data_IF_840141424987
#
_entry.id   IF_840141424987
#
_cell.length_a   1.000
_cell.length_b   1.000
_cell.length_c   1.000
_cell.angle_alpha   90.00
_cell.angle_beta   90.00
_cell.angle_gamma   90.00
#
_symmetry.space_group_name_H-M   'P 1'
#
loop_
_entity.id
_entity.type
_entity.pdbx_description
1 polymer ?
#
# COMPACT_ATOMS: atom_id res chain seq x y z
N UNK A 1 -24.16 -28.06 73.18
CA UNK A 1 -23.15 -28.22 72.43
C UNK A 1 -22.41 -27.72 71.79
N UNK A 2 -21.89 -26.42 71.31
CA UNK A 2 -20.60 -25.97 70.92
C UNK A 2 -20.89 -26.50 69.18
N UNK A 3 -20.56 -25.42 68.20
CA UNK A 3 -20.02 -24.29 68.20
C UNK A 3 -20.68 -23.19 66.99
N UNK A 4 -19.72 -22.15 67.37
CA UNK A 4 -19.89 -20.88 66.86
C UNK A 4 -18.78 -21.23 65.97
N UNK A 5 -19.69 -20.57 64.33
CA UNK A 5 -18.76 -20.05 63.48
C UNK A 5 -18.70 -19.06 63.11
N UNK A 6 -17.75 -17.90 63.16
CA UNK A 6 -18.20 -17.09 62.71
C UNK A 6 -17.59 -17.27 60.90
N UNK A 7 -18.52 -16.42 59.87
CA UNK A 7 -17.76 -16.77 57.99
C UNK A 7 -17.58 -14.69 58.54
N UNK A 8 -16.06 -15.13 58.63
CA UNK A 8 -15.48 -13.57 58.24
C UNK A 8 -15.52 -13.17 56.61
N UNK A 9 -15.62 -11.66 56.09
CA UNK A 9 -16.00 -11.63 54.88
C UNK A 9 -15.05 -11.67 54.29
N UNK A 10 -14.57 -11.88 52.85
CA UNK A 10 -13.54 -11.15 52.29
C UNK A 10 -14.14 -11.15 50.72
N UNK A 11 -14.22 -9.84 50.61
CA UNK A 11 -14.42 -9.02 49.53
C UNK A 11 -13.15 -9.56 48.42
N UNK A 12 -12.74 -10.18 48.14
CA UNK A 12 -11.97 -10.18 46.67
C UNK A 12 -12.74 -9.58 45.73
N UNK A 13 -12.19 -8.13 45.71
CA UNK A 13 -12.88 -7.30 44.62
C UNK A 13 -11.51 -7.71 43.24
N UNK A 14 -12.87 -8.40 42.83
CA UNK A 14 -11.67 -8.84 40.95
C UNK A 14 -12.20 -7.36 40.39
N UNK A 15 -11.30 -6.30 40.47
CA UNK A 15 -11.11 -5.62 39.49
C UNK A 15 -10.87 -6.47 37.96
N UNK A 16 -11.61 -6.73 37.97
CA UNK A 16 -11.73 -7.38 36.26
C UNK A 16 -11.48 -5.75 35.20
N UNK A 17 -10.21 -5.15 35.51
CA UNK A 17 -9.48 -4.16 34.25
C UNK A 17 -9.65 -5.75 33.24
N UNK A 18 -11.67 -5.30 32.48
CA UNK A 18 -11.32 -5.39 31.11
C UNK A 18 -10.28 -4.17 30.23
N UNK A 19 -9.54 -5.55 29.96
CA UNK A 19 -8.90 -4.84 28.61
C UNK A 19 -9.53 -4.67 27.57
N UNK A 20 -9.61 -2.98 27.47
CA UNK A 20 -10.46 -2.20 26.04
C UNK A 20 -9.63 -2.84 24.82
N UNK A 21 -10.55 -3.60 24.58
CA UNK A 21 -10.11 -3.39 22.65
C UNK A 21 -9.33 -2.98 22.30
N UNK A 22 -8.49 -4.00 21.85
CA UNK A 22 -6.68 -4.00 21.18
C UNK A 22 -7.20 -4.85 19.73
N UNK A 23 -8.58 -5.31 19.51
CA UNK A 23 -9.08 -5.97 18.81
C UNK A 23 -9.53 -5.39 17.07
N UNK A 24 -9.00 -4.01 17.27
CA UNK A 24 -9.27 -3.00 16.01
C UNK A 24 -7.96 -2.54 15.45
N UNK A 25 -7.22 -3.23 15.43
CA UNK A 25 -6.03 -2.78 14.41
C UNK A 25 -6.52 -3.89 13.31
N UNK A 26 -7.57 -3.89 12.45
CA UNK A 26 -7.18 -3.90 10.90
C UNK A 26 -6.27 -4.64 10.35
N UNK A 27 -6.02 -5.41 10.41
CA UNK A 27 -4.62 -6.04 9.56
C UNK A 27 -4.11 -5.16 8.53
N UNK A 28 -3.74 -3.82 8.83
CA UNK A 28 -3.46 -3.16 7.87
C UNK A 28 -2.25 -4.18 6.45
N UNK A 29 -2.48 -3.94 5.24
CA UNK A 29 -1.81 -4.26 4.12
C UNK A 29 -0.34 -3.86 4.24
N UNK A 30 0.66 -5.21 4.23
CA UNK A 30 2.03 -4.14 4.48
C UNK A 30 2.42 -4.10 3.16
N UNK A 31 3.20 -2.96 2.88
CA UNK A 31 3.44 -2.33 1.74
C UNK A 31 5.43 -2.85 1.64
N UNK A 32 5.50 -3.39 0.41
CA UNK A 32 6.81 -3.83 0.47
C UNK A 32 7.83 -2.78 0.36
N UNK A 33 9.04 -1.99 0.79
CA UNK A 33 9.97 -1.34 0.35
C UNK A 33 11.22 -1.78 -0.31
N UNK A 34 11.91 -1.20 -0.90
CA UNK A 34 13.65 -1.95 -1.19
C UNK A 34 14.32 -1.88 -0.27
N UNK A 35 14.40 -1.05 1.08
CA UNK A 35 15.13 -1.47 2.06
C UNK A 35 14.70 -2.73 2.72
N UNK A 36 13.66 -3.27 2.74
CA UNK A 36 13.45 -4.73 3.22
C UNK A 36 13.22 -5.87 2.43
N UNK A 37 13.11 -5.19 0.98
CA UNK A 37 12.32 -6.25 0.38
C UNK A 37 13.06 -6.56 -1.47
N UNK A 38 14.03 -5.67 -1.29
CA UNK A 38 15.19 -5.96 -2.51
C UNK A 38 15.13 -7.25 -3.09
N UNK A 39 15.27 -8.33 -2.09
CA UNK A 39 15.56 -9.77 -3.08
C UNK A 39 14.12 -10.64 -3.59
N UNK A 40 13.62 -9.32 -3.34
CA UNK A 40 11.79 -9.49 -4.23
C UNK A 40 11.73 -8.91 -5.65
N UNK A 41 11.96 -8.22 -5.70
CA UNK A 41 12.29 -7.27 -6.77
C UNK A 41 13.05 -7.96 -8.41
N UNK A 42 11.16 -7.60 -9.40
CA UNK A 42 11.88 -8.28 -10.63
C UNK A 42 13.13 -7.49 -11.39
N UNK A 43 12.63 -6.69 -11.41
CA UNK A 43 13.78 -5.82 -11.81
C UNK A 43 14.81 -4.05 -11.15
N UNK A 44 16.04 -4.02 -10.92
CA UNK A 44 16.08 -2.99 -10.36
C UNK A 44 15.35 -1.70 -9.55
N UNK A 45 15.05 -1.40 -8.67
CA UNK A 45 14.14 -0.20 -7.67
C UNK A 45 14.24 0.64 -8.74
N UNK A 46 12.72 1.58 -8.93
CA UNK A 46 13.24 2.79 -10.20
C UNK A 46 12.56 4.09 -9.35
N UNK A 47 12.91 5.14 -8.57
CA UNK A 47 12.34 5.66 -7.66
C UNK A 47 10.99 6.48 -8.15
N UNK A 48 10.69 6.55 -9.70
CA UNK A 48 9.39 7.14 -10.03
C UNK A 48 8.56 6.49 -10.61
N UNK A 49 9.00 4.73 -10.73
CA UNK A 49 7.64 4.02 -11.06
C UNK A 49 6.79 3.73 -9.89
N UNK A 50 5.41 3.45 -9.90
CA UNK A 50 4.53 2.86 -8.78
C UNK A 50 5.07 1.01 -8.69
N UNK A 51 4.70 0.78 -7.25
CA UNK A 51 4.71 -0.32 -6.53
C UNK A 51 3.69 -1.60 -6.93
N UNK A 52 3.70 -2.49 -7.39
CA UNK A 52 3.09 -3.37 -7.51
C UNK A 52 3.51 -4.84 -6.76
N UNK A 53 2.72 -5.16 -5.98
CA UNK A 53 2.62 -6.15 -5.23
C UNK A 53 2.10 -7.89 -6.75
N UNK A 54 2.84 -8.77 -6.49
CA UNK A 54 2.17 -9.76 -7.42
C UNK A 54 2.93 -11.31 -6.44
N UNK A 55 1.72 -11.98 -6.72
CA UNK A 55 1.99 -13.48 -5.93
C UNK A 55 1.93 -14.46 -7.47
N UNK A 56 2.71 -15.38 -7.30
CA UNK A 56 2.75 -16.38 -7.94
C UNK A 56 2.83 -17.66 -7.50
N UNK A 57 2.11 -18.47 -7.64
CA UNK A 57 3.03 -20.22 -7.35
C UNK A 57 3.36 -20.54 -8.76
N UNK A 58 4.45 -21.72 -7.77
CA UNK A 58 5.59 -22.33 -8.62
C UNK A 58 5.02 -23.17 -9.72
N UNK A 59 3.59 -23.73 -9.15
CA UNK A 59 3.08 -24.95 -9.94
C UNK A 59 1.48 -24.79 -10.88
N UNK A 60 1.59 -22.60 -10.54
CA UNK A 60 0.06 -22.67 -11.66
C UNK A 60 0.58 -22.08 -12.74
N UNK A 61 -0.44 -23.00 -13.92
CA UNK A 61 -0.14 -22.56 -15.22
C UNK A 61 0.17 -21.44 -15.38
N UNK A 62 -1.32 -20.09 -15.26
CA UNK A 62 -1.20 -18.82 -15.37
C UNK A 62 -0.24 -18.48 -15.17
N UNK A 63 0.33 -18.76 -14.00
CA UNK A 63 1.78 -17.71 -13.39
C UNK A 63 2.75 -18.31 -14.02
N UNK A 64 2.80 -19.52 -15.06
CA UNK A 64 4.20 -19.73 -15.75
C UNK A 64 4.17 -19.41 -16.90
N UNK A 65 2.67 -18.86 -17.73
CA UNK A 65 2.39 -18.05 -18.52
C UNK A 65 2.94 -16.45 -18.33
N UNK A 66 2.65 -16.13 -16.92
CA UNK A 66 3.15 -14.81 -16.58
C UNK A 66 4.22 -14.61 -16.71
N UNK A 67 5.21 -15.61 -16.18
CA UNK A 67 6.39 -15.55 -15.85
C UNK A 67 7.09 -15.15 -17.11
N UNK A 68 6.68 -16.12 -18.41
CA UNK A 68 7.05 -15.61 -19.81
C UNK A 68 7.39 -14.13 -20.51
N UNK A 69 6.19 -13.56 -19.69
CA UNK A 69 5.94 -12.28 -19.96
C UNK A 69 6.15 -10.81 -19.08
N UNK A 70 7.28 -10.75 -18.81
CA UNK A 70 7.92 -9.84 -17.43
C UNK A 70 7.78 -8.45 -18.46
N UNK A 71 8.01 -8.44 -19.53
CA UNK A 71 8.10 -6.99 -20.21
C UNK A 71 6.53 -6.27 -19.72
N UNK A 72 5.85 -6.97 -19.55
CA UNK A 72 4.36 -6.41 -19.33
C UNK A 72 4.93 -5.72 -17.51
N UNK A 73 5.82 -5.92 -16.98
CA UNK A 73 5.81 -5.04 -15.65
C UNK A 73 7.26 -3.76 -15.46
N UNK A 74 7.33 -3.47 -16.90
CA UNK A 74 8.96 -2.41 -17.14
C UNK A 74 8.17 -1.43 -16.82
N UNK A 75 7.30 -0.90 -16.43
CA UNK A 75 6.81 0.36 -16.41
C UNK A 75 6.69 0.35 -14.63
N UNK A 76 6.95 -0.49 -13.85
CA UNK A 76 6.72 -0.42 -12.17
C UNK A 76 7.86 -1.19 -11.52
N UNK A 77 7.59 -1.03 -10.32
CA UNK A 77 8.86 -1.61 -8.90
C UNK A 77 7.61 -2.88 -8.70
N UNK A 78 8.17 -4.28 -9.04
CA UNK A 78 7.45 -5.20 -9.06
C UNK A 78 8.26 -6.20 -7.94
N UNK A 79 7.23 -6.19 -6.75
CA UNK A 79 7.84 -7.42 -5.66
C UNK A 79 6.70 -8.20 -5.98
N UNK A 80 7.29 -9.50 -6.11
CA UNK A 80 6.83 -10.83 -6.43
C UNK A 80 7.17 -11.79 -5.41
N UNK A 81 6.44 -12.60 -4.77
CA UNK A 81 6.09 -13.31 -3.65
C UNK A 81 5.31 -14.59 -4.66
N UNK A 82 6.31 -15.65 -3.58
CA UNK A 82 5.83 -17.23 -4.12
C UNK A 82 4.77 -17.73 -2.99
N UNK A 83 3.65 -17.38 -3.18
CA UNK A 83 2.61 -17.84 -2.87
C UNK A 83 1.77 -19.24 -3.15
N UNK A 84 2.63 -20.23 -2.18
CA UNK A 84 1.98 -21.92 -2.33
C UNK A 84 0.57 -22.33 -2.20
N UNK A 85 -0.48 -21.70 -3.35
CA UNK A 85 -1.66 -21.64 -2.72
C UNK A 85 -2.53 -23.19 -3.11
N UNK A 86 -1.53 -23.71 -4.23
CA UNK A 86 -2.21 -25.14 -4.45
C UNK A 86 -1.79 -26.62 -4.29
N UNK A 87 -1.41 -26.59 -2.93
CA UNK A 87 -1.40 -27.43 -1.50
C UNK A 87 0.15 -27.99 -1.64
N UNK A 88 0.44 -29.25 -0.96
CA UNK A 88 2.09 -29.48 -0.40
C UNK A 88 3.17 -28.85 -1.33
N UNK A 89 2.42 -29.97 -2.57
CA UNK A 89 3.60 -29.17 -4.12
C UNK A 89 3.95 -28.45 -4.27
N UNK A 90 3.13 -27.45 -3.97
CA UNK A 90 3.97 -26.17 -4.54
C UNK A 90 4.42 -25.51 -3.03
N UNK A 91 4.09 -25.73 -2.09
CA UNK A 91 4.95 -25.57 -0.39
C UNK A 91 6.46 -26.53 -0.71
N UNK A 92 6.75 -27.31 -1.15
CA UNK A 92 7.32 -28.01 -0.90
C UNK A 92 8.88 -27.35 -2.12
N UNK A 93 7.81 -26.79 -3.43
CA UNK A 93 8.50 -25.94 -4.60
C UNK A 93 9.08 -24.70 -4.01
N UNK A 94 7.90 -23.70 -3.23
CA UNK A 94 8.22 -22.97 -2.72
C UNK A 94 9.57 -22.56 -1.81
N UNK A 95 9.34 -23.35 -0.84
CA UNK A 95 10.33 -23.68 0.02
C UNK A 95 11.82 -24.01 -0.25
N UNK A 96 11.63 -24.90 -1.70
CA UNK A 96 13.11 -25.11 -2.13
C UNK A 96 13.45 -23.81 -3.27
N UNK A 97 12.35 -23.31 -4.05
CA UNK A 97 12.64 -21.77 -4.04
C UNK A 97 14.10 -20.40 -2.78
N UNK A 98 13.34 -20.93 -1.85
CA UNK A 98 13.26 -19.99 -0.35
C UNK A 98 15.53 -20.26 -0.31
N UNK A 99 15.75 -21.55 -0.88
CA UNK A 99 17.08 -21.90 -0.58
C UNK A 99 17.84 -21.11 -1.89
N UNK A 100 17.13 -20.61 -3.01
CA UNK A 100 18.03 -20.21 -3.54
C UNK A 100 18.59 -19.13 -3.45
N UNK A 101 20.14 -18.40 -3.37
CA UNK A 101 19.98 -16.84 -3.12
C UNK A 101 19.76 -15.57 -3.88
N UNK A 102 18.87 -16.10 -4.78
CA UNK A 102 18.20 -15.09 -5.50
C UNK A 102 16.47 -15.65 -5.69
N UNK A 103 15.61 -15.60 -5.03
CA UNK A 103 14.30 -16.65 -5.31
C UNK A 103 13.94 -15.76 -6.84
N UNK A 104 13.83 -14.81 -6.97
CA UNK A 104 13.43 -14.29 -8.42
C UNK A 104 14.29 -13.87 -9.34
N UNK A 105 15.27 -14.51 -9.28
CA UNK A 105 16.54 -14.87 -10.71
C UNK A 105 15.61 -16.03 -11.93
N UNK A 106 16.21 -14.99 -12.83
CA UNK A 106 16.34 -15.98 -14.11
C UNK A 106 16.30 -17.60 -14.18
N UNK A 107 16.95 -17.89 -13.34
CA UNK A 107 17.10 -19.29 -13.65
C UNK A 107 16.07 -20.07 -12.51
N UNK A 108 15.72 -19.41 -11.38
CA UNK A 108 14.35 -19.68 -10.93
C UNK A 108 13.15 -19.68 -11.20
N UNK A 109 12.98 -18.74 -12.13
CA UNK A 109 12.14 -18.80 -13.53
C UNK A 109 11.90 -19.71 -14.63
N UNK A 110 13.12 -20.06 -14.92
CA UNK A 110 13.53 -21.22 -15.80
C UNK A 110 12.95 -22.53 -15.57
N UNK A 111 13.49 -22.59 -14.15
CA UNK A 111 12.66 -24.19 -13.90
C UNK A 111 11.85 -24.20 -13.64
N UNK A 112 10.72 -22.77 -13.19
CA UNK A 112 9.92 -23.08 -12.75
C UNK A 112 8.83 -23.10 -14.27
N UNK A 113 9.04 -22.56 -14.81
CA UNK A 113 8.94 -22.27 -16.22
C UNK A 113 8.55 -23.74 -17.26
N UNK A 114 9.92 -24.67 -16.84
CA UNK A 114 10.28 -25.54 -17.51
C UNK A 114 9.92 -26.45 -16.33
N UNK A 115 9.45 -26.87 -15.56
CA UNK A 115 8.60 -27.67 -14.63
C UNK A 115 10.08 -28.52 -14.26
N UNK A 116 11.21 -28.35 -13.87
CA UNK A 116 12.40 -29.04 -13.53
C UNK A 116 12.52 -28.86 -11.99
N UNK A 117 12.90 -29.56 -11.22
CA UNK A 117 13.36 -29.16 -9.86
C UNK A 117 14.55 -28.14 -9.70
N UNK A 118 14.20 -27.64 -8.53
CA UNK A 118 14.76 -26.63 -8.10
C UNK A 118 16.10 -26.56 -7.56
N UNK A 119 17.44 -26.43 -7.75
CA UNK A 119 18.62 -27.07 -7.17
C UNK A 119 18.83 -26.44 -7.03
N UNK A 120 19.46 -25.25 -5.68
CA UNK A 120 20.15 -24.42 -5.45
C UNK A 120 20.78 -24.75 -4.25
N UNK A 121 22.27 -24.79 -4.65
CA UNK A 121 23.11 -25.26 -3.76
C UNK A 121 22.99 -24.42 -2.49
N UNK A 122 22.82 -25.18 -1.60
CA UNK A 122 22.84 -24.38 -0.13
C UNK A 122 24.23 -24.59 0.82
N UNK A 123 24.59 -23.55 0.96
CA UNK A 123 26.08 -23.34 1.86
C UNK A 123 25.36 -23.25 3.25
N UNK A 124 26.59 -23.69 4.13
CA UNK A 124 25.66 -23.15 5.84
C UNK A 124 25.95 -22.12 6.07
N UNK A 125 27.18 -20.91 5.33
CA UNK A 125 27.62 -19.82 4.98
C UNK A 125 26.14 -18.61 4.86
N UNK A 126 25.20 -19.24 4.03
CA UNK A 126 24.16 -18.65 3.50
C UNK A 126 22.71 -18.92 4.21
N UNK A 127 22.68 -20.08 5.23
CA UNK A 127 21.24 -20.27 5.99
C UNK A 127 20.72 -19.49 6.65
N UNK A 128 21.35 -17.95 7.51
CA UNK A 128 20.66 -17.14 7.97
C UNK A 128 20.22 -16.24 6.48
N UNK A 129 20.50 -15.98 5.75
CA UNK A 129 20.06 -15.36 4.19
C UNK A 129 18.72 -16.05 4.13
N UNK A 130 18.57 -17.64 3.79
CA UNK A 130 17.98 -18.22 3.16
C UNK A 130 16.44 -18.17 4.00
N UNK A 131 16.83 -18.29 5.98
CA UNK A 131 16.05 -18.31 6.53
C UNK A 131 15.08 -16.99 7.06
N UNK A 132 16.00 -15.82 6.59
CA UNK A 132 15.10 -14.19 6.48
C UNK A 132 14.32 -14.10 5.22
N UNK A 133 14.51 -14.63 3.87
CA UNK A 133 13.80 -14.56 2.42
C UNK A 133 12.62 -15.42 3.20
N UNK A 134 12.45 -16.77 3.66
CA UNK A 134 11.30 -17.37 3.67
C UNK A 134 10.64 -16.77 4.56
N UNK A 135 11.15 -16.27 5.41
CA UNK A 135 10.50 -15.22 6.63
C UNK A 135 9.35 -14.14 5.81
N UNK A 136 10.16 -13.27 4.86
CA UNK A 136 9.80 -11.98 4.60
C UNK A 136 8.63 -12.09 3.23
N UNK A 137 8.91 -13.89 2.76
CA UNK A 137 7.77 -14.29 1.67
C UNK A 137 6.96 -14.88 2.73
N UNK A 138 6.69 -15.29 3.91
CA UNK A 138 5.79 -16.27 4.16
C UNK A 138 5.02 -15.07 4.93
N UNK A 139 5.57 -13.80 5.37
CA UNK A 139 4.91 -12.33 6.22
C UNK A 139 4.18 -12.00 5.08
N UNK A 140 4.64 -11.50 3.89
CA UNK A 140 3.81 -10.99 2.98
C UNK A 140 2.47 -11.81 2.23
N UNK A 141 3.02 -13.19 2.43
CA UNK A 141 1.93 -14.11 1.97
C UNK A 141 1.22 -14.32 2.81
N UNK A 142 1.04 -14.44 4.18
CA UNK A 142 -0.17 -14.56 5.31
C UNK A 142 -0.61 -13.05 5.62
N UNK A 143 0.18 -12.22 5.14
CA UNK A 143 -1.01 -10.46 5.46
C UNK A 143 -1.59 -10.32 4.43
N UNK A 144 -1.52 -10.86 3.02
CA UNK A 144 -2.30 -10.36 1.97
C UNK A 144 -3.35 -12.23 1.83
N UNK A 145 -3.07 -12.73 1.85
CA UNK A 145 -3.84 -14.22 2.10
C UNK A 145 -4.07 -14.11 0.51
N UNK A 146 -3.53 -14.15 -0.40
CA UNK A 146 -4.36 -14.23 -2.06
C UNK A 146 -4.98 -15.68 -2.19
N UNK A 147 -6.18 -15.65 -2.54
CA UNK A 147 -6.92 -16.84 -2.69
C UNK A 147 -6.62 -17.19 -4.07
N UNK A 148 -6.45 -16.48 -4.85
CA UNK A 148 -6.36 -16.85 -6.40
C UNK A 148 -4.65 -16.56 -6.76
N UNK A 149 -3.76 -17.05 -7.84
CA UNK A 149 -2.57 -16.59 -8.51
C UNK A 149 -3.18 -16.70 -9.54
N UNK A 150 -2.01 -15.89 -10.46
CA UNK A 150 -1.41 -14.74 -10.23
C UNK A 150 -2.40 -13.26 -10.04
N UNK A 151 -2.06 -13.18 -9.10
CA UNK A 151 -2.68 -11.72 -8.22
C UNK A 151 -1.81 -10.70 -7.97
N UNK A 152 -2.47 -9.51 -8.50
CA UNK A 152 -2.07 -7.85 -8.64
C UNK A 152 -2.28 -7.35 -7.56
N UNK A 153 -1.24 -6.86 -6.62
CA UNK A 153 -1.81 -5.56 -5.80
C UNK A 153 -0.88 -4.73 -5.94
N UNK A 154 -2.11 -3.27 -5.51
CA UNK A 154 -1.40 -2.18 -5.58
C UNK A 154 -2.19 -0.97 -4.58
N UNK A 155 -1.17 -0.26 -3.41
CA UNK A 155 -1.63 0.17 -2.53
C UNK A 155 -2.36 -1.07 -1.25
N UNK A 156 -1.98 -1.91 -1.63
CA UNK A 156 -3.06 -3.40 -0.59
C UNK A 156 -4.19 -3.66 -1.23
N UNK A 157 -4.94 -3.02 -2.26
CA UNK A 157 -5.84 -3.09 -2.81
C UNK A 157 -5.49 -4.46 -3.92
N UNK A 158 -6.55 -5.15 -4.56
CA UNK A 158 -6.47 -6.25 -5.36
C UNK A 158 -6.52 -5.45 -6.35
N UNK A 159 -5.92 -5.81 -7.51
CA UNK A 159 -6.21 -4.81 -8.68
C UNK A 159 -5.95 -5.84 -10.20
N UNK A 160 -6.25 -5.70 -11.48
CA UNK A 160 -6.01 -6.39 -12.74
C UNK A 160 -4.97 -5.01 -13.30
N UNK A 161 -4.01 -6.02 -13.85
CA UNK A 161 -3.04 -5.35 -14.60
C UNK A 161 -3.27 -4.36 -15.60
N UNK A 162 -4.15 -4.87 -16.65
CA UNK A 162 -4.59 -3.90 -17.22
C UNK A 162 -5.47 -2.41 -16.71
N UNK A 163 -6.47 -2.76 -15.64
CA UNK A 163 -6.88 -1.32 -15.27
C UNK A 163 -6.00 -0.75 -14.92
N UNK A 164 -4.84 -1.06 -14.08
CA UNK A 164 -3.40 -0.20 -13.99
C UNK A 164 -2.69 0.74 -14.79
N UNK A 165 -2.38 -0.15 -15.80
CA UNK A 165 -2.53 0.63 -17.65
C UNK A 165 -3.11 1.34 -17.78
N UNK A 166 -4.54 0.89 -18.10
CA UNK A 166 -5.49 2.15 -18.37
C UNK A 166 -6.09 3.17 -17.63
N UNK A 167 -5.60 3.01 -16.20
CA UNK A 167 -5.75 4.00 -15.39
C UNK A 167 -4.68 5.24 -15.84
N UNK A 168 -3.01 4.85 -16.26
CA UNK A 168 -1.75 5.97 -16.52
C UNK A 168 -2.49 5.87 -17.74
N UNK A 169 -3.16 5.57 -18.97
CA UNK A 169 -3.53 5.88 -20.04
C UNK A 169 -4.62 7.18 -20.12
N UNK A 170 -5.28 6.74 -19.16
CA UNK A 170 -6.17 7.93 -18.99
C UNK A 170 -5.69 9.57 -18.23
N UNK A 171 -4.68 9.27 -17.39
CA UNK A 171 -4.12 10.36 -16.82
C UNK A 171 -3.18 11.31 -17.50
N UNK A 172 -2.75 10.58 -18.70
CA UNK A 172 -1.97 10.92 -20.03
C UNK A 172 -2.57 11.62 -21.18
N UNK A 173 -3.70 11.11 -21.39
CA UNK A 173 -4.20 11.51 -22.53
C UNK A 173 -5.47 12.45 -22.11
N UNK A 174 -6.02 12.40 -20.99
CA UNK A 174 -6.56 14.29 -20.19
C UNK A 174 -5.92 14.90 -21.27
N UNK A 175 -7.60 16.26 -21.85
CA UNK A 175 -7.20 17.09 -21.69
C UNK A 175 -6.53 17.93 -20.67
N UNK A 176 -5.37 18.89 -21.34
CA UNK A 176 -4.43 19.21 -20.98
C UNK A 176 -4.39 20.06 -19.11
N UNK A 177 -3.96 17.90 -18.51
CA UNK A 177 -4.12 18.84 -16.91
C UNK A 177 -3.23 19.83 -17.09
N UNK A 178 -3.47 20.43 -15.76
CA UNK A 178 -2.23 21.64 -15.13
C UNK A 178 -1.02 20.63 -14.94
N UNK A 179 0.08 21.11 -15.80
CA UNK A 179 1.36 20.90 -15.69
C UNK A 179 2.32 21.44 -14.30
N UNK A 180 1.86 20.44 -12.99
CA UNK A 180 2.34 21.13 -11.80
C UNK A 180 4.29 21.06 -11.54
N UNK A 181 4.75 22.21 -11.15
CA UNK A 181 5.90 21.75 -10.46
C UNK A 181 5.71 20.49 -9.38
N UNK A 182 5.55 19.62 -9.35
CA UNK A 182 5.65 18.70 -8.00
C UNK A 182 6.66 19.24 -6.90
N UNK A 183 8.06 19.62 -7.77
CA UNK A 183 8.78 20.19 -6.14
C UNK A 183 8.04 21.32 -5.48
N UNK A 184 7.82 22.09 -6.23
CA UNK A 184 7.24 23.37 -6.14
C UNK A 184 5.87 23.22 -4.20
N UNK A 185 5.69 22.11 -4.40
CA UNK A 185 4.41 21.53 -3.60
C UNK A 185 4.74 20.02 -2.44
N UNK A 186 6.27 20.44 -2.95
CA UNK A 186 6.66 19.48 -1.70
C UNK A 186 6.29 19.68 0.07
N UNK A 187 5.61 20.51 0.40
CA UNK A 187 5.50 21.14 1.60
C UNK A 187 4.12 20.86 1.74
N UNK A 188 3.03 20.30 1.26
CA UNK A 188 1.97 20.10 0.71
C UNK A 188 1.78 18.37 0.85
N UNK A 189 2.80 17.61 0.55
CA UNK A 189 2.83 16.39 0.31
C UNK A 189 3.34 15.57 2.04
N UNK A 190 2.13 14.36 1.88
CA UNK A 190 1.78 13.73 3.07
C UNK A 190 3.21 12.87 3.33
N UNK A 191 3.44 12.54 4.67
CA UNK A 191 4.86 11.37 4.56
C UNK A 191 4.16 10.21 4.61
N UNK A 192 4.45 9.68 3.40
CA UNK A 192 4.66 8.27 3.02
C UNK A 192 6.12 7.95 2.52
N UNK A 193 6.39 6.95 3.50
CA UNK A 193 7.94 6.76 3.38
C UNK A 193 7.95 5.21 2.31
N UNK A 194 9.04 4.79 1.70
CA UNK A 194 9.11 3.74 0.98
C UNK A 194 8.49 3.17 -0.22
N UNK A 195 7.66 4.35 -0.10
CA UNK A 195 6.85 3.32 -1.76
C UNK A 195 6.16 4.87 -2.02
N UNK A 196 5.99 4.53 -3.58
CA UNK A 196 5.56 5.39 -4.45
C UNK A 196 4.53 5.32 -4.89
N UNK A 197 3.25 6.22 -5.15
CA UNK A 197 1.98 6.02 -5.69
C UNK A 197 1.50 6.03 -7.07
N UNK A 198 0.72 5.94 -7.96
CA UNK A 198 0.53 5.84 -8.84
C UNK A 198 0.86 7.23 -9.65
N UNK A 199 0.36 7.85 -9.23
CA UNK A 199 0.20 9.20 -9.12
C UNK A 199 0.30 10.34 -8.36
N UNK A 200 0.24 11.67 -8.51
CA UNK A 200 0.09 12.66 -7.17
C UNK A 200 -1.02 13.10 -6.98
N UNK A 201 -1.26 12.92 -6.20
CA UNK A 201 -2.98 12.99 -5.82
C UNK A 201 -2.79 14.16 -4.72
N UNK A 202 -3.68 15.41 -4.93
CA UNK A 202 -4.38 16.66 -4.05
C UNK A 202 -5.98 16.56 -3.58
N UNK A 203 -6.12 16.15 -2.38
CA UNK A 203 -7.02 16.47 -1.34
C UNK A 203 -7.24 17.87 -1.59
N UNK A 204 -8.51 18.56 -1.35
CA UNK A 204 -8.32 19.62 -1.02
C UNK A 204 -9.52 19.81 0.07
N UNK A 205 -9.38 20.02 1.09
CA UNK A 205 -10.10 20.24 2.35
C UNK A 205 -10.50 21.49 2.87
N UNK A 206 -11.87 21.71 3.56
CA UNK A 206 -11.71 22.50 4.22
C UNK A 206 -10.77 22.96 5.34
N UNK A 207 -10.88 23.73 6.38
CA UNK A 207 -9.83 24.55 6.92
C UNK A 207 -10.16 23.11 8.52
N UNK A 208 -11.11 23.14 8.87
CA UNK A 208 -11.62 21.67 10.23
C UNK A 208 -10.87 20.50 9.61
N UNK A 209 -11.24 20.01 8.35
CA UNK A 209 -10.65 18.74 7.67
C UNK A 209 -8.99 18.41 7.79
N UNK A 210 -8.78 19.73 7.29
CA UNK A 210 -6.99 20.05 7.14
C UNK A 210 -6.27 19.83 8.02
N UNK A 211 -7.13 19.29 9.66
CA UNK A 211 -6.25 19.55 10.91
C UNK A 211 -6.57 17.87 11.35
N UNK A 212 -7.79 17.32 10.95
CA UNK A 212 -8.29 16.10 11.11
C UNK A 212 -7.16 14.77 11.24
N UNK A 213 -6.65 14.59 12.01
CA UNK A 213 -5.92 13.39 12.33
C UNK A 213 -6.05 12.10 11.86
N UNK A 214 -7.57 11.67 11.75
CA UNK A 214 -8.30 10.45 11.25
C UNK A 214 -7.96 10.44 9.43
N UNK A 215 -8.25 11.71 9.37
CA UNK A 215 -8.39 12.01 7.56
C UNK A 215 -6.92 11.51 6.98
N UNK A 216 -5.58 12.96 7.76
CA UNK A 216 -4.53 12.70 7.81
C UNK A 216 -3.68 11.10 7.24
N UNK A 217 -3.94 10.23 8.66
CA UNK A 217 -3.25 9.20 8.76
C UNK A 217 -4.02 7.90 7.84
N UNK A 218 -5.61 8.09 7.24
CA UNK A 218 -5.59 6.95 6.28
C UNK A 218 -5.25 7.60 5.24
N UNK A 219 -4.87 8.90 4.95
CA UNK A 219 -4.35 9.61 3.62
C UNK A 219 -2.66 8.69 3.39
N UNK A 220 -2.21 8.71 4.59
CA UNK A 220 -0.76 8.69 4.93
C UNK A 220 -0.22 7.44 4.69
N UNK A 221 -1.42 6.43 5.14
CA UNK A 221 -1.70 4.88 5.07
C UNK A 221 -2.28 4.28 3.36
N UNK A 222 -2.73 5.30 2.65
CA UNK A 222 -3.22 5.05 1.28
C UNK A 222 -1.86 5.48 0.37
N UNK A 223 -1.34 3.92 0.07
CA UNK A 223 0.03 3.91 -0.83
C UNK A 223 -0.81 3.82 -2.54
N UNK A 224 -1.77 4.73 -2.64
CA UNK A 224 -2.66 4.45 -4.39
C UNK A 224 -1.64 5.74 -4.80
N UNK A 225 -1.51 6.69 -4.22
CA UNK A 225 -1.28 8.22 -4.48
C UNK A 225 0.03 8.46 -3.75
N UNK A 226 0.70 9.73 -4.04
CA UNK A 226 1.42 10.52 -3.70
C UNK A 226 0.52 11.71 -3.21
N UNK A 227 0.03 11.49 -1.93
CA UNK A 227 -0.93 12.67 -1.53
C UNK A 227 -0.64 13.49 -1.33
N UNK A 228 -1.28 14.72 -1.70
CA UNK A 228 -0.90 15.99 -0.96
C UNK A 228 -1.95 16.89 -0.48
N UNK A 229 -2.10 17.17 0.28
CA UNK A 229 -3.32 17.97 1.66
C UNK A 229 -3.29 19.77 1.46
N UNK A 230 -4.13 19.74 1.15
CA UNK A 230 -4.46 21.36 0.58
C UNK A 230 -5.45 22.16 0.93
N UNK A 231 -5.71 23.27 1.58
CA UNK A 231 -6.62 23.89 1.96
C UNK A 231 -7.75 24.86 1.16
N UNK A 232 -8.81 24.13 1.09
CA UNK A 232 -9.60 24.96 -0.08
C UNK A 232 -10.16 26.22 0.51
N UNK A 233 -10.15 26.60 1.47
CA UNK A 233 -10.24 28.02 2.33
C UNK A 233 -8.80 28.95 2.88
N UNK A 234 -8.94 29.54 1.82
CA UNK A 234 -8.01 30.53 2.48
C UNK A 234 -8.37 32.00 2.35
N UNK A 235 -9.10 32.51 3.43
CA UNK A 235 -9.83 33.47 3.69
C UNK A 235 -8.94 34.94 3.19
N UNK A 236 -8.69 35.68 2.48
CA UNK A 236 -8.24 37.02 1.85
C UNK A 236 -7.66 37.73 3.06
N UNK A 237 -7.78 37.65 4.32
CA UNK A 237 -7.30 38.16 5.64
C UNK A 237 -6.55 37.37 6.64
N UNK A 238 -6.64 36.14 6.67
CA UNK A 238 -6.57 34.82 7.81
C UNK A 238 -5.48 33.52 6.57
N UNK A 239 -5.27 34.22 5.64
CA UNK A 239 -4.44 33.13 5.30
C UNK A 239 -2.93 33.47 6.35
N UNK A 240 -2.66 32.41 6.99
CA UNK A 240 -1.56 32.76 7.81
C UNK A 240 -0.45 32.71 6.50
N UNK A 241 0.59 33.66 6.79
CA UNK A 241 1.62 33.67 5.73
C UNK A 241 2.80 33.30 5.92
N UNK A 242 2.47 31.29 6.26
CA UNK A 242 3.23 30.33 5.76
C UNK A 242 3.23 29.95 4.67
N UNK A 243 4.34 29.16 3.92
CA UNK A 243 4.05 28.63 3.02
C UNK A 243 3.02 27.25 2.39
N UNK A 244 2.46 26.93 3.30
CA UNK A 244 1.47 25.51 2.95
C UNK A 244 0.13 26.39 2.74
N UNK A 245 -0.09 27.35 3.32
CA UNK A 245 -1.39 28.51 2.96
C UNK A 245 -0.98 28.82 1.72
N UNK A 246 0.11 29.27 1.43
CA UNK A 246 0.30 30.07 0.15
C UNK A 246 -0.01 29.35 -0.85
N UNK A 247 1.01 27.75 -0.84
CA UNK A 247 0.85 26.79 -1.76
C UNK A 247 -0.54 26.49 -2.41
N UNK A 248 -1.04 26.11 -0.94
CA UNK A 248 -3.03 25.41 -1.36
C UNK A 248 -3.35 26.79 -1.93
N UNK A 249 -3.51 27.88 -1.85
CA UNK A 249 -4.06 29.00 -2.21
C UNK A 249 -3.92 29.12 -3.78
N UNK A 250 -2.41 28.82 -3.82
CA UNK A 250 -1.97 28.81 -5.77
C UNK A 250 -2.49 27.64 -6.32
N UNK A 251 -2.36 26.78 -5.81
CA UNK A 251 -3.27 25.28 -6.35
C UNK A 251 -4.41 25.70 -6.89
N UNK A 252 -5.74 25.86 -5.85
CA UNK A 252 -6.82 26.23 -5.98
C UNK A 252 -7.16 27.19 -7.36
N UNK A 253 -6.39 27.97 -7.01
CA UNK A 253 -6.55 29.08 -8.55
C UNK A 253 -6.07 28.07 -9.85
N UNK A 254 -4.96 27.67 -9.58
CA UNK A 254 -4.57 26.71 -10.61
C UNK A 254 -5.19 25.50 -11.12
N UNK A 255 -6.13 25.18 -10.45
CA UNK A 255 -6.88 24.14 -10.68
C UNK A 255 -8.61 24.28 -10.73
N UNK A 256 -8.98 25.57 -10.67
CA UNK A 256 -10.53 25.96 -10.77
C UNK A 256 -11.17 25.72 -9.00
N UNK A 257 -10.23 25.39 -8.49
CA UNK A 257 -10.93 24.50 -7.06
C UNK A 257 -12.13 25.76 -6.24
N UNK A 258 -13.08 25.82 -6.48
CA UNK A 258 -14.36 26.58 -5.82
C UNK A 258 -13.66 26.33 -4.06
N UNK A 259 -13.47 27.82 -3.99
CA UNK A 259 -13.59 28.57 -2.55
C UNK A 259 -14.33 27.91 -1.77
N UNK A 260 -14.18 27.91 -0.47
CA UNK A 260 -15.06 27.00 0.11
C UNK A 260 -15.21 25.34 0.17
N UNK A 261 -15.10 25.05 -1.32
CA UNK A 261 -15.41 23.50 -1.29
C UNK A 261 -15.23 22.76 -0.14
N UNK A 262 -15.79 21.20 0.71
CA UNK A 262 -15.58 21.31 1.33
C UNK A 262 -14.81 20.21 1.47
N UNK A 263 -14.37 19.10 0.04
CA UNK A 263 -13.58 18.50 -0.45
C UNK A 263 -13.91 18.88 -1.83
N UNK A 264 -12.97 18.26 -2.25
CA UNK A 264 -12.31 18.56 -4.05
C UNK A 264 -11.24 17.63 -3.90
N UNK A 265 -10.91 17.18 -5.15
CA UNK A 265 -9.79 16.34 -5.56
C UNK A 265 -9.17 16.37 -6.73
N UNK A 266 -7.83 16.76 -7.10
CA UNK A 266 -6.75 16.22 -8.16
C UNK A 266 -5.91 15.06 -8.37
N UNK A 267 -5.83 14.58 -9.44
CA UNK A 267 -4.81 13.40 -9.31
C UNK A 267 -3.92 13.85 -11.05
N UNK A 268 -2.92 13.93 -10.77
CA UNK A 268 -1.90 14.19 -11.77
C UNK A 268 -2.63 15.69 -12.28
N UNK A 269 -2.82 16.50 -11.81
CA UNK A 269 -3.43 18.13 -12.06
C UNK A 269 -4.51 17.95 -12.90
N UNK A 270 -5.30 16.84 -13.00
CA UNK A 270 -6.74 16.68 -13.81
C UNK A 270 -7.51 17.04 -11.97
N UNK A 271 -8.91 17.72 -12.17
CA UNK A 271 -9.84 17.58 -11.31
C UNK A 271 -10.73 16.41 -11.45
N UNK A 272 -11.11 15.95 -10.14
CA UNK A 272 -12.26 14.96 -10.10
C UNK A 272 -13.47 15.34 -9.90
N UNK A 273 -14.40 15.18 -10.48
CA UNK A 273 -15.84 15.41 -10.40
C UNK A 273 -16.44 15.01 -8.78
N UNK A 274 -16.92 16.22 -8.63
CA UNK A 274 -17.31 15.54 -7.56
C UNK A 274 -17.82 14.34 -6.36
N UNK A 275 -19.05 13.88 -7.60
CA UNK A 275 -20.11 12.70 -6.98
C UNK A 275 -19.04 11.26 -7.54
N UNK A 276 -17.57 11.73 -7.82
CA UNK A 276 -16.83 10.43 -8.11
C UNK A 276 -15.31 10.50 -7.40
N UNK A 277 -15.60 11.48 -6.74
CA UNK A 277 -14.59 11.70 -5.26
C UNK A 277 -14.05 10.84 -4.57
N UNK A 278 -15.38 9.55 -4.06
CA UNK A 278 -15.10 8.40 -3.41
C UNK A 278 -14.53 7.53 -4.10
N UNK A 279 -14.41 6.99 -5.27
CA UNK A 279 -13.96 5.81 -5.82
C UNK A 279 -12.77 6.22 -5.65
N UNK A 280 -12.07 7.29 -5.46
CA UNK A 280 -10.32 7.71 -5.29
C UNK A 280 -10.40 7.48 -3.97
N UNK A 281 -11.21 7.22 -2.78
CA UNK A 281 -10.59 7.55 -1.58
C UNK A 281 -10.62 6.20 -0.92
N UNK A 282 -9.79 6.26 0.29
CA UNK A 282 -10.02 4.72 0.91
C UNK A 282 -11.70 4.88 2.07
N UNK A 283 -11.95 4.06 2.26
CA UNK A 283 -13.24 3.84 3.23
C UNK A 283 -12.74 4.81 4.29
N UNK A 284 -11.75 4.40 4.72
CA UNK A 284 -11.14 5.27 6.51
C UNK A 284 -10.86 6.37 6.09
N UNK A 285 -10.82 7.12 4.82
CA UNK A 285 -10.47 8.85 4.14
C UNK A 285 -12.43 9.01 3.99
N UNK A 286 -13.07 8.24 3.59
CA UNK A 286 -14.57 8.48 3.39
C UNK A 286 -15.45 8.71 4.99
N UNK A 287 -14.84 7.85 5.72
CA UNK A 287 -15.63 7.64 6.93
C UNK A 287 -15.04 8.91 7.91
N UNK A 288 -13.48 9.21 7.63
CA UNK A 288 -12.84 10.45 8.63
C UNK A 288 -13.59 11.83 8.09
N UNK A 289 -13.70 11.93 6.51
CA UNK A 289 -14.45 13.37 6.39
C UNK A 289 -15.81 13.47 6.43
N UNK A 290 -16.64 12.14 6.80
CA UNK A 290 -18.51 12.00 7.22
C UNK A 290 -18.44 12.62 8.92
N UNK A 291 -17.56 12.27 9.65
CA UNK A 291 -17.60 12.03 11.06
C UNK A 291 -17.86 14.01 11.69
N UNK A 292 -17.33 14.62 10.40
CA UNK A 292 -17.47 16.28 10.79
C UNK A 292 -18.83 16.62 10.12
#
# INVERSE_FOLDING_TARGET
MKYLILFLSIFFGYSGLAKANDANKLNAKIIPTPEVYSDFLIEPWKPSAPSVIVFKDPNCGYCIRALKALDKYKDYNVFMFWSPILGDYSDKRVAAIMKCDDPISQGVFDDVITRTPIDCKSSDALNQRHFRLQQLNKEIVQNYNPQSVPSYYFGGQKVYLSSLKKFKQQLTNGITPVQLDWARYETLRLKQSGNQGLANAILFVSNELSTNKSLISSLENDFRYNWHLAQSTCENKNCTKDEESNRSAELRLLMDVPEGAQIALAIDGMVIQSERINQYLSNDSINAINVL
#
